data_IF_445182707994
#
_entry.id   IF_445182707994
#
_cell.length_a   1.000
_cell.length_b   1.000
_cell.length_c   1.000
_cell.angle_alpha   90.00
_cell.angle_beta   90.00
_cell.angle_gamma   90.00
#
_symmetry.space_group_name_H-M   'P 1'
#
loop_
_entity.id
_entity.type
_entity.pdbx_description
1 polymer ?
#
# COMPACT_ATOMS: atom_id res chain seq x y z
N UNK A 1 -9.90 9.42 -4.91
CA UNK A 1 -10.65 7.87 -4.14
C UNK A 1 -12.08 7.75 -5.25
N UNK A 2 -12.36 6.50 -5.63
CA UNK A 2 -13.41 6.76 -6.11
C UNK A 2 -15.06 6.25 -4.75
N UNK A 3 -16.02 6.99 -4.88
CA UNK A 3 -17.18 6.94 -4.19
C UNK A 3 -16.99 5.24 -3.61
N UNK A 4 -16.94 4.07 -4.52
CA UNK A 4 -17.19 3.11 -4.52
C UNK A 4 -15.84 2.30 -3.41
N UNK A 5 -14.98 2.66 -3.69
CA UNK A 5 -13.67 2.49 -3.01
C UNK A 5 -13.85 2.98 -1.83
N UNK A 6 -14.16 4.46 -1.38
CA UNK A 6 -14.22 5.27 -0.52
C UNK A 6 -15.36 4.66 0.71
N UNK A 7 -16.72 3.71 0.18
CA UNK A 7 -17.10 2.93 1.10
C UNK A 7 -16.71 2.13 1.80
N UNK A 8 -15.76 0.79 0.62
CA UNK A 8 -15.09 0.09 1.24
C UNK A 8 -14.10 0.64 2.45
N UNK A 9 -13.37 2.03 2.16
CA UNK A 9 -12.06 1.98 2.90
C UNK A 9 -13.31 2.68 4.53
N UNK A 10 -14.31 3.46 4.60
CA UNK A 10 -14.68 3.97 5.58
C UNK A 10 -15.16 2.62 6.67
N UNK A 11 -16.06 1.48 6.20
CA UNK A 11 -16.40 0.49 6.02
C UNK A 11 -15.49 -0.40 7.11
N UNK A 12 -14.19 -0.64 6.67
CA UNK A 12 -12.85 -0.61 7.19
C UNK A 12 -12.49 0.32 8.35
N UNK A 13 -12.62 1.59 8.23
CA UNK A 13 -12.75 2.37 9.23
C UNK A 13 -13.13 2.04 10.49
N UNK A 14 -14.49 1.92 10.85
CA UNK A 14 -14.88 1.22 11.27
C UNK A 14 -14.82 0.19 11.92
N UNK A 15 -14.03 -0.31 11.73
CA UNK A 15 -13.21 -1.97 12.09
C UNK A 15 -12.43 -1.64 13.06
N UNK A 16 -11.69 -1.49 12.61
CA UNK A 16 -10.03 -0.70 13.18
C UNK A 16 -9.59 0.52 12.98
N UNK A 17 -9.10 0.86 14.27
CA UNK A 17 -8.26 2.55 14.54
C UNK A 17 -7.03 2.53 13.36
N UNK A 18 -6.02 1.57 13.33
CA UNK A 18 -5.06 1.45 12.39
C UNK A 18 -5.30 2.13 11.06
N UNK A 19 -3.96 2.37 10.74
CA UNK A 19 -3.68 3.16 9.55
C UNK A 19 -4.10 2.26 8.26
N UNK A 20 -4.42 2.73 7.62
CA UNK A 20 -5.16 1.20 6.01
C UNK A 20 -4.53 1.66 4.62
N UNK A 21 -3.35 2.61 5.06
CA UNK A 21 -2.16 3.04 3.93
C UNK A 21 -2.29 1.49 2.55
N UNK A 22 -2.15 0.37 3.52
CA UNK A 22 -2.10 -0.83 3.12
C UNK A 22 -2.83 -1.53 1.76
N UNK A 23 -4.76 -1.00 1.74
CA UNK A 23 -5.68 -1.05 0.73
C UNK A 23 -5.09 -1.11 0.02
N UNK A 24 -4.90 0.14 -0.58
CA UNK A 24 -4.99 0.29 -2.31
C UNK A 24 -3.79 -0.07 -2.88
N UNK A 25 -2.72 -0.54 -1.92
CA UNK A 25 -1.60 -1.93 -2.46
C UNK A 25 -2.55 -3.28 -2.67
N UNK A 26 -2.67 -3.54 -1.84
CA UNK A 26 -3.70 -4.88 -1.81
C UNK A 26 -4.61 -4.87 -3.18
N UNK A 27 -5.51 -3.69 -3.54
CA UNK A 27 -6.00 -3.48 -4.57
C UNK A 27 -5.33 -3.57 -6.00
N UNK A 28 -4.37 -3.13 -5.88
CA UNK A 28 -3.83 -2.83 -7.29
C UNK A 28 -2.80 -4.45 -7.30
N UNK A 29 -2.53 -5.33 -6.53
CA UNK A 29 -2.32 -6.38 -6.47
C UNK A 29 -3.28 -7.26 -7.31
N UNK A 30 -4.53 -6.88 -6.59
CA UNK A 30 -5.66 -7.76 -6.90
C UNK A 30 -5.89 -7.44 -8.33
N UNK A 31 -5.64 -6.01 -8.87
CA UNK A 31 -6.22 -5.85 -10.55
C UNK A 31 -5.00 -6.77 -11.69
N UNK A 32 -3.41 -6.77 -11.21
CA UNK A 32 -2.80 -7.09 -11.36
C UNK A 32 -2.81 -8.63 -12.04
N UNK A 33 -3.56 -9.35 -10.88
CA UNK A 33 -3.83 -10.61 -10.71
C UNK A 33 -4.90 -11.00 -11.72
N UNK A 34 -5.99 -10.39 -11.58
CA UNK A 34 -7.32 -10.26 -12.71
C UNK A 34 -6.58 -10.04 -14.10
N UNK A 35 -5.75 -8.73 -14.31
CA UNK A 35 -5.41 -8.37 -15.42
C UNK A 35 -4.23 -9.59 -16.22
N UNK A 36 -3.90 -10.50 -15.79
CA UNK A 36 -3.32 -11.49 -15.74
C UNK A 36 -4.07 -12.73 -15.90
N UNK A 37 -5.28 -13.09 -15.35
CA UNK A 37 -6.20 -14.13 -15.93
C UNK A 37 -7.40 -13.46 -16.80
N UNK A 38 -7.24 -11.72 -17.25
CA UNK A 38 -8.31 -11.69 -18.40
C UNK A 38 -7.29 -12.25 -19.69
N UNK A 39 -5.88 -12.11 -19.52
CA UNK A 39 -5.05 -12.36 -20.72
C UNK A 39 -4.60 -11.13 -21.33
N UNK A 40 -4.77 -9.83 -20.32
CA UNK A 40 -4.76 -8.68 -20.94
C UNK A 40 -2.46 -8.48 -20.63
N UNK A 41 -1.75 -9.27 -19.29
CA UNK A 41 -0.75 -9.54 -19.14
C UNK A 41 -0.55 -10.39 -19.98
N UNK A 42 0.51 -10.41 -21.09
CA UNK A 42 0.94 -11.71 -22.15
C UNK A 42 2.15 -12.53 -21.16
N UNK A 43 2.49 -12.33 -20.09
CA UNK A 43 3.56 -13.15 -19.71
C UNK A 43 3.86 -12.70 -17.80
N UNK A 44 3.93 -14.07 -17.12
CA UNK A 44 4.23 -14.04 -15.90
C UNK A 44 5.69 -13.23 -15.38
N UNK A 45 6.77 -13.14 -16.51
CA UNK A 45 7.46 -11.86 -15.72
C UNK A 45 7.08 -10.81 -15.93
N UNK A 46 5.84 -10.52 -16.62
CA UNK A 46 5.84 -9.07 -16.39
C UNK A 46 5.12 -8.70 -15.00
N UNK A 47 4.39 -9.90 -14.74
CA UNK A 47 2.97 -9.98 -13.60
C UNK A 47 4.28 -9.71 -12.33
N UNK A 48 5.24 -10.31 -12.59
CA UNK A 48 6.27 -10.67 -11.84
C UNK A 48 6.82 -8.83 -11.26
N UNK A 49 7.29 -8.08 -12.28
CA UNK A 49 7.96 -7.23 -12.36
C UNK A 49 7.34 -6.34 -11.60
N UNK A 50 5.88 -6.36 -12.20
CA UNK A 50 4.70 -5.19 -11.30
C UNK A 50 4.88 -5.12 -9.69
N UNK A 51 4.51 -6.50 -9.63
CA UNK A 51 4.85 -6.82 -8.02
C UNK A 51 5.78 -6.52 -7.38
N UNK A 52 6.91 -6.49 -8.03
CA UNK A 52 8.12 -5.99 -7.47
C UNK A 52 8.13 -4.48 -6.62
N UNK A 53 7.90 -3.66 -8.00
CA UNK A 53 7.92 -1.99 -8.13
C UNK A 53 6.92 -1.90 -7.20
N UNK A 54 5.66 -2.37 -6.91
CA UNK A 54 4.39 -2.66 -5.98
C UNK A 54 5.03 -2.90 -4.60
N UNK A 55 6.23 -3.71 -4.69
CA UNK A 55 6.62 -3.71 -3.46
C UNK A 55 7.84 -2.72 -2.91
N UNK A 56 8.68 -2.43 -3.40
CA UNK A 56 9.67 -1.34 -3.19
C UNK A 56 8.32 0.26 -2.89
N UNK A 57 7.64 0.45 -4.12
CA UNK A 57 6.47 1.57 -3.05
C UNK A 57 5.63 1.48 -1.89
N UNK A 58 5.55 0.04 -1.50
CA UNK A 58 5.18 -0.64 -0.11
C UNK A 58 5.77 -0.13 0.67
N UNK A 59 7.89 -0.54 0.42
CA UNK A 59 8.77 -0.30 1.63
C UNK A 59 9.11 0.98 1.65
N UNK A 60 9.15 2.34 0.17
CA UNK A 60 8.67 3.54 0.71
C UNK A 60 8.04 4.05 1.63
N UNK A 61 6.70 4.46 1.44
CA UNK A 61 5.68 4.07 2.50
C UNK A 61 5.51 3.65 3.66
N UNK A 62 5.90 2.23 4.05
CA UNK A 62 6.63 1.92 5.12
C UNK A 62 7.72 2.79 6.17
N UNK A 63 8.94 3.04 4.96
CA UNK A 63 9.79 4.35 5.56
C UNK A 63 9.40 5.24 5.97
N UNK A 64 8.51 6.07 5.51
CA UNK A 64 7.87 7.48 5.66
C UNK A 64 7.04 7.46 6.76
N UNK A 65 6.47 6.22 7.06
CA UNK A 65 5.68 5.73 8.40
C UNK A 65 6.65 5.52 9.88
N UNK A 66 7.47 4.90 9.23
CA UNK A 66 8.56 4.68 10.25
C UNK A 66 9.51 5.82 10.47
N UNK A 67 9.66 6.77 9.83
CA UNK A 67 10.44 8.50 10.06
C UNK A 67 9.09 8.94 11.11
N UNK A 68 7.88 8.79 10.70
CA UNK A 68 6.99 10.10 11.38
C UNK A 68 6.70 8.81 13.07
N UNK A 69 7.42 7.88 13.15
CA UNK A 69 6.91 6.96 14.63
C UNK A 69 7.87 7.00 15.08
N UNK A 70 8.74 7.21 14.41
CA UNK A 70 10.41 7.22 15.54
C UNK A 70 11.16 8.24 15.09
N UNK A 71 10.88 9.15 15.77
CA UNK A 71 11.11 10.75 15.65
C UNK A 71 12.96 10.36 16.50
N UNK A 72 13.42 11.66 16.19
CA UNK A 72 14.86 11.59 16.72
C UNK A 72 14.37 11.99 18.32
N UNK A 73 15.24 11.49 19.61
CA UNK A 73 14.72 11.41 20.97
C UNK A 73 14.78 13.00 20.90
N UNK A 74 13.80 13.24 21.97
CA UNK A 74 13.30 14.41 22.68
C UNK A 74 14.63 15.10 23.20
N UNK A 75 15.37 14.27 24.07
CA UNK A 75 16.78 15.15 24.85
C UNK A 75 17.86 14.87 23.77
N UNK A 76 18.01 14.60 22.24
CA UNK A 76 19.01 15.04 21.54
C UNK A 76 18.51 16.44 20.99
N UNK A 77 17.55 16.61 21.51
CA UNK A 77 16.34 18.28 20.78
C UNK A 77 16.32 19.38 21.85
N UNK A 78 16.51 19.05 22.93
CA UNK A 78 16.85 19.91 24.44
C UNK A 78 17.78 20.28 25.28
N UNK A 79 19.35 19.70 24.25
CA UNK A 79 20.14 20.92 24.27
C UNK A 79 20.84 21.51 23.66
#
# INVERSE_FOLDING_TARGET
>A
MLENEKKIFDLMDAKTPMSKYWMPLVWATNIINRARKDSLISSDHIVQTLLLELSDIRRKCGSLIGYDLVNVPLVYTQV
#
